data_IF_079261149763
#
_entry.id   IF_079261149763
#
_cell.length_a   1.000
_cell.length_b   1.000
_cell.length_c   1.000
_cell.angle_alpha   90.00
_cell.angle_beta   90.00
_cell.angle_gamma   90.00
#
_symmetry.space_group_name_H-M   'P 1'
#
loop_
_entity.id
_entity.type
_entity.pdbx_description
1 polymer ?
#
# COMPACT_ATOMS: atom_id res chain seq x y z
N UNK A 1 45.99 -28.19 7.05
CA UNK A 1 44.99 -27.55 7.53
C UNK A 1 44.11 -27.02 6.40
N UNK A 2 43.34 -27.55 5.24
CA UNK A 2 42.11 -27.15 4.29
C UNK A 2 40.92 -26.94 5.04
N UNK A 3 40.62 -25.97 5.52
CA UNK A 3 39.63 -25.52 6.08
C UNK A 3 38.56 -26.38 4.92
N UNK A 4 38.02 -27.03 5.14
CA UNK A 4 36.91 -27.63 4.56
C UNK A 4 35.65 -26.20 4.39
N UNK A 5 35.28 -25.34 3.98
CA UNK A 5 33.73 -24.77 3.18
C UNK A 5 33.06 -25.23 3.19
N UNK A 6 32.27 -25.78 4.55
CA UNK A 6 30.74 -26.18 4.34
C UNK A 6 30.07 -25.78 3.60
N UNK A 7 29.61 -26.64 2.47
CA UNK A 7 28.66 -25.93 1.91
C UNK A 7 27.26 -25.86 2.45
N UNK A 8 26.96 -24.65 2.87
CA UNK A 8 25.88 -23.90 3.76
C UNK A 8 24.46 -24.89 2.62
N UNK A 9 23.47 -25.73 3.14
CA UNK A 9 22.66 -25.58 2.36
C UNK A 9 22.12 -25.02 1.67
N UNK A 10 21.23 -24.73 0.72
CA UNK A 10 20.54 -24.10 -0.16
C UNK A 10 19.39 -23.64 0.56
N UNK A 11 18.43 -24.00 1.11
CA UNK A 11 17.69 -24.14 2.22
C UNK A 11 17.99 -22.65 3.56
N UNK A 12 19.19 -22.92 3.84
CA UNK A 12 19.43 -21.81 4.74
C UNK A 12 19.86 -20.75 4.53
N UNK A 13 20.33 -20.65 2.51
CA UNK A 13 20.79 -19.46 2.22
C UNK A 13 19.30 -18.50 2.41
N UNK A 14 18.23 -19.35 1.71
CA UNK A 14 17.17 -18.42 1.74
C UNK A 14 16.43 -17.90 3.09
N UNK A 15 16.65 -18.42 4.26
CA UNK A 15 16.02 -18.43 5.47
C UNK A 15 16.56 -16.87 5.60
N UNK A 16 18.03 -16.09 5.13
CA UNK A 16 19.21 -15.17 5.63
C UNK A 16 17.78 -13.99 4.53
N UNK A 17 17.57 -14.03 3.67
CA UNK A 17 16.73 -13.55 2.59
C UNK A 17 15.16 -13.13 3.26
N UNK A 18 14.88 -13.81 3.45
CA UNK A 18 13.30 -13.79 4.30
C UNK A 18 13.19 -12.90 5.84
N UNK A 19 12.60 -11.69 5.51
CA UNK A 19 11.99 -10.93 6.82
C UNK A 19 11.14 -12.02 8.04
N UNK A 20 10.66 -12.91 7.86
CA UNK A 20 9.92 -13.50 8.84
C UNK A 20 9.94 -14.97 8.41
N UNK A 21 10.72 -16.47 9.14
CA UNK A 21 11.07 -17.25 8.21
C UNK A 21 9.70 -18.18 8.60
N UNK A 22 8.33 -17.82 8.68
CA UNK A 22 7.08 -18.07 8.78
C UNK A 22 6.14 -17.47 7.57
N UNK A 23 7.00 -16.55 6.55
CA UNK A 23 6.16 -15.93 5.53
C UNK A 23 6.81 -15.83 4.59
N UNK A 24 6.65 -17.20 3.66
CA UNK A 24 7.13 -17.31 2.58
C UNK A 24 6.50 -17.39 1.17
N UNK A 25 7.01 -17.61 -0.11
CA UNK A 25 6.43 -17.36 -1.41
C UNK A 25 6.13 -19.18 -1.62
N UNK A 26 4.86 -19.49 -2.52
CA UNK A 26 4.58 -20.50 -3.12
C UNK A 26 5.74 -20.30 -4.41
N UNK A 27 6.03 -21.51 -5.01
CA UNK A 27 6.82 -21.88 -5.97
C UNK A 27 6.31 -21.60 -7.70
N UNK A 28 5.24 -21.85 -7.19
CA UNK A 28 4.66 -21.42 -8.51
C UNK A 28 3.76 -20.13 -9.33
N UNK A 29 4.60 -19.08 -8.41
CA UNK A 29 4.28 -18.01 -8.52
C UNK A 29 4.86 -16.86 -8.24
N UNK A 30 6.02 -16.95 -7.39
CA UNK A 30 6.80 -16.76 -7.15
C UNK A 30 7.53 -15.39 -7.79
N UNK A 31 8.50 -14.00 -7.87
CA UNK A 31 8.72 -13.36 -8.72
C UNK A 31 10.38 -14.39 -8.37
N UNK A 32 10.41 -14.85 -10.09
CA UNK A 32 11.98 -15.30 -10.14
C UNK A 32 13.02 -14.40 -10.63
N UNK A 33 14.31 -14.05 -10.13
CA UNK A 33 15.59 -12.77 -10.64
C UNK A 33 16.02 -13.16 -11.61
N UNK A 34 16.05 -12.46 -12.63
CA UNK A 34 16.86 -12.51 -13.83
C UNK A 34 18.36 -12.24 -13.61
N UNK A 35 19.28 -13.34 -13.86
CA UNK A 35 20.89 -12.70 -13.66
C UNK A 35 21.48 -11.52 -14.64
N UNK A 36 22.05 -10.85 -13.81
CA UNK A 36 22.48 -9.44 -14.40
C UNK A 36 23.87 -9.86 -15.05
N UNK A 37 23.79 -9.47 -16.70
CA UNK A 37 24.75 -9.95 -17.12
C UNK A 37 26.03 -8.97 -16.79
N UNK A 38 27.33 -9.35 -16.76
CA UNK A 38 28.13 -8.96 -16.52
C UNK A 38 28.65 -8.95 -15.10
N UNK A 39 27.65 -9.44 -14.10
CA UNK A 39 27.55 -9.48 -12.43
C UNK A 39 27.40 -11.11 -12.19
N UNK A 40 28.23 -11.34 -11.44
CA UNK A 40 28.25 -12.79 -10.98
C UNK A 40 27.76 -12.86 -9.60
N UNK A 41 27.79 -11.94 -9.18
CA UNK A 41 27.19 -11.85 -7.52
C UNK A 41 25.72 -11.55 -7.65
N UNK A 42 25.14 -11.49 -8.93
CA UNK A 42 23.44 -11.94 -8.71
C UNK A 42 22.65 -12.78 -9.78
N UNK A 43 23.30 -13.80 -9.55
CA UNK A 43 23.01 -14.92 -10.26
C UNK A 43 21.52 -15.61 -9.59
N UNK A 44 21.74 -15.66 -8.34
CA UNK A 44 20.77 -16.16 -7.18
C UNK A 44 19.38 -15.68 -7.87
N UNK A 45 18.78 -16.24 -8.03
CA UNK A 45 16.82 -16.25 -8.65
C UNK A 45 16.12 -15.96 -7.97
N UNK A 46 16.15 -15.93 -6.13
CA UNK A 46 15.13 -16.01 -4.87
C UNK A 46 14.87 -14.09 -4.35
N UNK A 47 13.80 -14.02 -4.55
CA UNK A 47 13.60 -12.73 -3.83
C UNK A 47 11.99 -13.30 -3.04
N UNK A 48 11.64 -12.57 -1.95
CA UNK A 48 10.42 -13.35 -1.26
C UNK A 48 9.25 -12.26 -1.31
N UNK A 49 8.95 -12.17 -2.92
CA UNK A 49 7.68 -11.46 -3.75
C UNK A 49 7.12 -12.54 -4.31
N UNK A 50 5.87 -12.44 -4.70
CA UNK A 50 4.80 -13.12 -5.37
C UNK A 50 4.12 -12.11 -6.09
N UNK A 51 3.93 -12.76 -7.26
CA UNK A 51 2.80 -12.22 -7.96
C UNK A 51 1.19 -12.43 -7.73
N UNK A 52 0.15 -11.21 -7.77
CA UNK A 52 -0.57 -10.97 -7.52
C UNK A 52 -1.96 -10.70 -8.37
N UNK A 53 -2.99 -11.22 -8.50
CA UNK A 53 -3.60 -10.63 -9.70
C UNK A 53 -4.42 -10.08 -8.82
N UNK A 54 -5.27 -8.93 -9.93
CA UNK A 54 -6.06 -7.93 -9.37
C UNK A 54 -7.68 -8.45 -10.59
N UNK A 55 -8.58 -7.64 -10.24
CA UNK A 55 -10.43 -7.86 -10.87
C UNK A 55 -9.46 -7.81 -12.47
N UNK A 56 -9.49 -8.80 -13.27
CA UNK A 56 -10.05 -9.12 -14.02
C UNK A 56 -8.23 -9.14 -14.75
N UNK A 57 -7.42 -8.60 -14.09
CA UNK A 57 -6.49 -8.17 -14.54
C UNK A 57 -5.27 -9.36 -14.03
N UNK A 58 -4.82 -10.58 -14.28
CA UNK A 58 -3.39 -11.48 -14.35
C UNK A 58 -2.22 -10.55 -13.86
N UNK A 59 -1.28 -10.67 -12.44
CA UNK A 59 -0.12 -10.05 -11.90
C UNK A 59 -0.50 -8.94 -12.14
N UNK A 60 -1.61 -8.26 -11.81
CA UNK A 60 -1.39 -6.61 -11.70
C UNK A 60 -0.76 -5.95 -10.53
N UNK A 61 -0.29 -6.74 -9.55
CA UNK A 61 0.56 -6.62 -8.52
C UNK A 61 1.75 -7.47 -8.46
N UNK A 62 2.82 -6.73 -7.64
CA UNK A 62 3.60 -7.93 -6.99
C UNK A 62 3.35 -7.56 -5.39
N UNK A 63 3.09 -8.51 -4.82
CA UNK A 63 3.53 -8.27 -3.13
C UNK A 63 4.47 -8.75 -2.52
N UNK A 64 5.40 -8.38 -2.08
CA UNK A 64 6.80 -8.08 -1.44
C UNK A 64 6.95 -7.80 0.16
N UNK A 65 8.05 -8.86 0.70
CA UNK A 65 8.33 -8.08 2.18
C UNK A 65 9.04 -6.65 1.88
N UNK A 66 9.11 -6.19 3.20
CA UNK A 66 10.06 -4.64 3.51
C UNK A 66 11.02 -5.07 3.20
N UNK A 67 12.12 -4.57 2.28
CA UNK A 67 13.73 -4.96 2.26
C UNK A 67 14.17 -4.81 3.28
N UNK A 68 15.25 -6.19 3.27
CA UNK A 68 16.27 -6.15 4.12
C UNK A 68 17.96 -5.39 3.84
N UNK A 69 18.71 -4.94 4.61
CA UNK A 69 19.81 -4.74 4.17
C UNK A 69 20.61 -5.71 3.37
N UNK A 70 20.43 -6.46 2.79
CA UNK A 70 20.92 -7.95 2.31
C UNK A 70 20.16 -7.85 1.21
N UNK A 71 18.91 -7.63 1.00
CA UNK A 71 17.83 -7.71 -0.31
C UNK A 71 17.38 -6.23 -1.04
N UNK A 72 18.47 -5.38 -0.18
CA UNK A 72 17.72 -3.90 -1.33
C UNK A 72 18.06 -4.09 -2.79
N UNK A 73 19.62 -4.74 -3.33
CA UNK A 73 20.07 -5.26 -4.66
C UNK A 73 18.69 -5.67 -5.09
N UNK A 74 18.61 -6.95 -4.83
CA UNK A 74 17.12 -7.69 -5.13
C UNK A 74 16.52 -7.10 -5.23
N UNK A 75 15.77 -5.92 -4.67
CA UNK A 75 14.54 -5.12 -4.39
C UNK A 75 14.23 -4.83 -5.88
N UNK A 76 15.79 -3.81 -5.78
CA UNK A 76 15.57 -2.79 -7.32
C UNK A 76 15.93 -3.77 -8.67
N UNK A 77 16.78 -5.18 -8.28
CA UNK A 77 16.66 -5.65 -9.72
C UNK A 77 15.41 -6.37 -9.80
N UNK A 78 14.35 -6.42 -9.09
CA UNK A 78 13.08 -6.68 -9.75
C UNK A 78 12.48 -5.70 -10.33
N UNK A 79 12.11 -4.36 -9.52
CA UNK A 79 11.99 -3.24 -10.17
C UNK A 79 12.29 -3.19 -11.18
N UNK A 80 13.34 -2.94 -11.59
CA UNK A 80 14.11 -2.92 -13.16
C UNK A 80 13.79 -3.84 -14.00
N UNK A 81 13.77 -5.63 -13.35
CA UNK A 81 13.38 -5.96 -14.77
C UNK A 81 11.70 -6.36 -15.13
N UNK A 82 11.02 -6.29 -13.79
CA UNK A 82 9.33 -5.70 -14.07
C UNK A 82 8.80 -4.65 -14.84
N UNK A 83 10.13 -3.87 -15.17
CA UNK A 83 9.38 -2.43 -15.23
C UNK A 83 8.44 -1.93 -14.15
N UNK A 84 8.80 -2.33 -13.07
CA UNK A 84 7.31 -1.57 -12.49
C UNK A 84 7.81 -0.13 -12.07
N UNK A 85 6.82 0.82 -12.39
CA UNK A 85 7.10 2.05 -12.41
C UNK A 85 6.46 2.68 -11.16
N UNK A 86 5.59 1.97 -10.48
CA UNK A 86 4.85 2.49 -9.12
C UNK A 86 5.16 1.34 -7.86
N UNK A 87 5.93 1.61 -6.46
CA UNK A 87 5.91 1.25 -6.01
C UNK A 87 5.13 1.74 -4.35
N UNK A 88 4.14 1.31 -3.64
CA UNK A 88 3.18 1.26 -2.72
C UNK A 88 3.80 0.69 -1.57
N UNK A 89 4.69 1.39 -0.40
CA UNK A 89 5.11 1.22 0.56
C UNK A 89 4.25 1.83 1.94
N UNK A 90 3.34 0.67 2.82
CA UNK A 90 2.37 0.66 3.60
C UNK A 90 2.91 0.43 4.69
N UNK A 91 4.36 0.87 5.21
CA UNK A 91 4.56 0.40 6.58
C UNK A 91 5.92 1.72 6.71
N UNK A 92 6.05 2.29 8.26
CA UNK A 92 6.73 2.88 8.34
C UNK A 92 8.32 2.24 8.62
N UNK A 93 9.48 2.53 8.20
CA UNK A 93 10.67 2.05 8.46
C UNK A 93 10.67 1.52 10.38
N UNK A 94 10.41 2.02 10.65
CA UNK A 94 10.16 1.66 12.66
C UNK A 94 8.96 2.07 12.90
N UNK A 95 8.18 1.47 13.33
CA UNK A 95 7.32 1.03 14.42
C UNK A 95 7.84 0.82 16.06
N UNK A 96 7.26 1.60 16.91
CA UNK A 96 7.46 1.88 18.21
C UNK A 96 8.83 1.37 18.33
N UNK A 97 10.03 0.37 18.82
CA UNK A 97 11.36 -0.21 18.97
C UNK A 97 11.67 -1.31 18.05
N UNK A 98 10.83 -1.56 16.62
CA UNK A 98 10.99 -2.11 15.72
C UNK A 98 11.21 -2.37 14.28
N UNK A 99 12.21 -2.28 13.92
CA UNK A 99 12.42 -2.54 12.45
C UNK A 99 11.22 -3.38 11.58
N UNK A 100 11.01 -2.41 10.53
CA UNK A 100 9.58 -2.76 10.02
C UNK A 100 10.37 -2.96 8.33
N UNK A 101 10.66 -1.72 7.66
CA UNK A 101 11.79 -2.02 6.42
C UNK A 101 12.86 -1.54 7.08
N UNK A 102 13.66 -2.03 5.96
CA UNK A 102 15.20 -1.54 5.53
C UNK A 102 14.71 -0.21 4.74
N UNK A 103 15.63 1.16 4.78
CA UNK A 103 15.72 2.07 3.75
C UNK A 103 15.89 1.76 2.36
N UNK A 104 15.37 1.62 1.46
CA UNK A 104 16.33 1.20 0.18
C UNK A 104 15.86 2.43 -1.14
N UNK A 105 15.97 3.71 -0.21
CA UNK A 105 16.40 4.92 -1.54
C UNK A 105 17.17 5.67 -1.08
N UNK A 106 17.74 6.83 -1.87
CA UNK A 106 18.39 7.82 -0.91
C UNK A 106 17.25 9.02 -0.36
N UNK A 107 17.87 9.77 0.41
CA UNK A 107 17.19 11.25 0.89
C UNK A 107 17.53 12.15 0.01
N UNK A 108 18.73 12.09 -1.17
CA UNK A 108 19.09 13.17 -1.40
C UNK A 108 20.40 12.67 -2.49
N UNK A 109 20.24 13.68 -3.71
CA UNK A 109 21.07 12.66 -5.02
C UNK A 109 20.78 11.27 -5.65
N UNK A 110 21.98 10.71 -5.74
CA UNK A 110 21.80 8.81 -6.09
C UNK A 110 22.52 8.70 -5.03
N UNK A 111 21.94 7.22 -5.29
CA UNK A 111 22.56 6.11 -4.57
C UNK A 111 22.71 5.07 -5.13
N UNK A 112 23.72 3.91 -5.01
CA UNK A 112 23.93 3.28 -5.69
C UNK A 112 23.73 1.82 -4.82
N UNK A 113 23.16 0.88 -5.64
CA UNK A 113 22.12 -0.65 -4.85
C UNK A 113 22.84 -1.51 -5.65
N UNK A 114 24.13 -1.83 -5.22
CA UNK A 114 24.77 -3.25 -6.48
C UNK A 114 24.91 -2.13 -7.91
N UNK A 115 24.27 -2.95 -9.26
CA UNK A 115 24.78 -1.92 -10.29
C UNK A 115 23.70 -0.75 -10.90
N UNK A 116 22.75 -0.93 -9.66
CA UNK A 116 21.48 -0.18 -10.24
C UNK A 116 21.95 1.54 -8.78
N UNK A 117 21.66 2.29 -10.14
CA UNK A 117 21.79 3.93 -9.71
C UNK A 117 20.34 4.50 -9.14
N UNK A 118 20.13 4.62 -8.03
CA UNK A 118 19.04 5.49 -8.32
C UNK A 118 19.09 6.68 -7.43
N UNK A 119 18.74 7.63 -8.07
CA UNK A 119 18.46 8.72 -7.84
C UNK A 119 17.19 9.75 -7.68
N UNK A 120 16.62 10.16 -6.33
CA UNK A 120 16.10 10.95 -6.36
C UNK A 120 15.33 12.51 -7.00
N UNK A 121 14.71 12.15 -7.45
CA UNK A 121 14.38 13.35 -8.57
C UNK A 121 12.90 14.37 -7.99
N UNK A 122 12.49 13.82 -7.02
CA UNK A 122 11.69 15.03 -6.00
C UNK A 122 10.88 13.93 -5.56
N UNK A 123 10.30 14.97 -4.34
CA UNK A 123 9.53 14.28 -3.06
C UNK A 123 8.58 15.76 -2.73
N UNK A 124 7.55 14.45 -2.12
CA UNK A 124 6.35 15.53 -1.54
C UNK A 124 5.46 14.64 -0.11
N UNK A 125 5.78 15.70 0.89
CA UNK A 125 5.32 15.08 1.82
C UNK A 125 4.09 15.73 2.29
N UNK A 126 2.83 14.64 2.53
CA UNK A 126 1.86 15.21 2.88
C UNK A 126 1.18 14.64 4.03
N UNK A 127 0.15 15.21 4.55
CA UNK A 127 -0.18 14.50 6.06
C UNK A 127 0.14 13.04 5.89
N UNK A 128 -0.95 12.24 5.43
CA UNK A 128 -0.94 10.87 5.06
C UNK A 128 -0.25 9.81 4.45
N UNK A 129 0.85 10.46 4.28
CA UNK A 129 1.77 9.76 2.76
C UNK A 129 3.25 10.88 2.21
N UNK A 130 3.75 10.41 2.13
CA UNK A 130 4.80 10.76 1.25
C UNK A 130 5.01 10.10 -0.23
N UNK A 131 4.73 10.88 -0.98
CA UNK A 131 5.67 10.61 -2.65
C UNK A 131 7.12 10.57 -3.31
N UNK A 132 7.79 9.69 -3.68
CA UNK A 132 8.74 9.95 -4.29
C UNK A 132 9.43 9.58 -5.58
N UNK A 133 9.75 10.65 -6.23
CA UNK A 133 9.96 10.16 -7.45
C UNK A 133 11.73 10.25 -7.78
N UNK A 134 11.59 8.80 -8.58
CA UNK A 134 12.80 8.48 -9.00
C UNK A 134 13.68 8.11 -10.37
N UNK A 135 15.24 8.43 -10.68
CA UNK A 135 15.64 7.78 -12.06
C UNK A 135 15.98 6.49 -11.52
N UNK A 136 16.06 5.64 -12.17
CA UNK A 136 16.66 4.46 -12.30
C UNK A 136 17.48 3.89 -13.31
N UNK A 137 18.58 3.64 -12.92
CA UNK A 137 19.52 3.07 -14.26
C UNK A 137 20.28 2.37 -13.93
N UNK A 138 20.65 0.81 -14.99
CA UNK A 138 22.04 0.09 -14.51
C UNK A 138 23.10 1.02 -15.07
N UNK A 139 24.22 0.70 -14.46
CA UNK A 139 25.68 1.30 -14.49
C UNK A 139 26.36 1.14 -15.85
N UNK A 140 26.06 -0.17 -16.14
CA UNK A 140 26.51 -0.71 -17.54
C UNK A 140 25.71 -0.37 -18.48
N UNK A 141 24.19 0.41 -18.45
CA UNK A 141 23.22 0.86 -19.64
C UNK A 141 22.96 2.10 -19.62
N UNK A 142 24.14 3.20 -19.84
CA UNK A 142 24.04 4.28 -20.21
C UNK A 142 22.90 4.44 -21.19
N UNK A 143 21.44 5.23 -20.63
CA UNK A 143 20.39 5.76 -21.64
C UNK A 143 19.14 5.01 -21.09
N UNK A 144 19.04 4.10 -20.69
CA UNK A 144 17.88 3.28 -20.58
C UNK A 144 17.49 3.93 -18.83
N UNK A 145 16.53 4.57 -18.95
CA UNK A 145 16.12 5.16 -17.37
C UNK A 145 14.69 5.02 -17.14
N UNK A 146 14.45 4.01 -15.98
CA UNK A 146 13.15 3.70 -15.46
C UNK A 146 13.13 4.78 -14.19
N UNK A 147 11.99 5.46 -14.60
CA UNK A 147 11.31 6.41 -13.88
C UNK A 147 10.41 5.93 -12.88
N UNK A 148 10.41 5.46 -11.34
CA UNK A 148 9.39 5.59 -10.52
C UNK A 148 9.19 6.36 -9.40
N UNK A 149 7.82 5.95 -9.41
CA UNK A 149 7.22 6.58 -8.04
C UNK A 149 6.80 5.95 -7.39
N UNK A 150 7.43 6.20 -6.01
CA UNK A 150 7.09 5.59 -4.31
C UNK A 150 6.07 6.22 -4.15
N UNK A 151 4.44 5.45 -3.32
CA UNK A 151 4.23 6.48 -2.48
C UNK A 151 4.09 5.38 -0.99
N UNK A 152 4.44 6.27 0.15
CA UNK A 152 4.62 5.76 0.98
C UNK A 152 4.04 6.00 1.94
N UNK A 153 2.39 5.59 2.44
CA UNK A 153 1.38 6.00 3.35
C UNK A 153 1.96 6.22 4.64
N UNK A 154 1.67 6.61 5.29
CA UNK A 154 2.57 6.99 6.81
C UNK A 154 2.08 6.53 7.71
N UNK A 155 0.37 6.96 7.82
CA UNK A 155 -0.43 6.95 8.54
C UNK A 155 -1.10 5.49 9.11
N UNK A 156 -0.57 4.83 8.78
CA UNK A 156 -1.17 3.01 9.46
C UNK A 156 -0.14 3.05 10.39
N UNK A 157 -1.32 3.02 11.62
CA UNK A 157 -0.95 2.97 13.13
C UNK A 157 -0.04 0.75 13.62
N UNK A 158 0.99 0.89 14.10
CA UNK A 158 1.59 -0.39 14.14
C UNK A 158 0.84 -1.29 14.67
N UNK A 159 -0.45 -1.69 15.24
CA UNK A 159 -1.00 -3.18 16.28
C UNK A 159 -2.69 -2.34 15.63
N UNK A 160 -2.82 -1.68 14.62
CA UNK A 160 -4.13 -1.41 14.83
C UNK A 160 -4.27 -1.10 12.93
N UNK A 161 -5.99 -0.87 12.67
CA UNK A 161 -6.17 -0.65 11.16
C UNK A 161 -6.29 1.16 11.59
N UNK A 162 -6.48 1.75 10.54
CA UNK A 162 -6.85 3.18 10.14
C UNK A 162 -8.06 3.41 11.18
N UNK A 163 -8.29 4.55 11.56
CA UNK A 163 -9.37 4.65 12.33
C UNK A 163 -10.54 5.20 11.28
N UNK A 164 -10.32 5.22 9.92
CA UNK A 164 -10.98 5.90 8.87
C UNK A 164 -10.25 5.47 7.80
N UNK A 165 -11.28 4.50 7.01
CA UNK A 165 -10.76 4.20 6.12
C UNK A 165 -10.46 5.58 4.79
N UNK A 166 -10.72 6.90 4.80
CA UNK A 166 -10.95 7.90 3.96
C UNK A 166 -9.34 8.33 3.79
N UNK A 167 -8.44 8.44 4.07
CA UNK A 167 -6.89 8.65 3.62
C UNK A 167 -6.37 7.62 3.22
N UNK A 168 -6.65 6.11 3.29
CA UNK A 168 -6.21 5.11 2.49
C UNK A 168 -7.09 5.47 1.21
N UNK A 169 -8.81 5.23 1.21
CA UNK A 169 -9.14 5.49 -0.39
C UNK A 169 -8.92 6.61 -0.91
N UNK A 170 -8.57 8.12 -0.47
CA UNK A 170 -7.73 8.84 -1.08
C UNK A 170 -6.43 8.63 -1.67
N UNK A 171 -5.56 7.66 -1.11
CA UNK A 171 -4.08 7.45 -1.19
C UNK A 171 -4.41 6.68 -2.35
N UNK A 172 -5.25 5.53 -2.36
CA UNK A 172 -5.06 4.81 -3.63
C UNK A 172 -6.10 5.11 -4.59
N UNK A 173 -6.85 6.05 -4.77
CA UNK A 173 -7.29 6.75 -6.14
C UNK A 173 -6.17 7.53 -6.64
N UNK A 174 -5.28 8.06 -5.88
CA UNK A 174 -4.00 8.63 -6.34
C UNK A 174 -3.21 8.06 -6.42
N UNK A 175 -2.85 6.80 -6.21
CA UNK A 175 -2.08 5.73 -6.40
C UNK A 175 -2.35 5.40 -8.13
N UNK A 176 -3.68 4.85 -8.27
CA UNK A 176 -4.26 4.79 -9.55
C UNK A 176 -3.66 5.12 -10.67
N UNK A 177 -4.63 6.81 -10.07
CA UNK A 177 -4.77 7.28 -11.45
C UNK A 177 -3.13 7.59 -11.93
N UNK A 178 -2.36 7.60 -10.94
CA UNK A 178 -0.42 7.98 -11.68
C UNK A 178 -0.21 6.24 -12.41
N UNK A 179 -0.37 4.93 -11.52
CA UNK A 179 -0.29 3.92 -12.24
C UNK A 179 -1.30 3.51 -13.24
N UNK A 180 -2.34 3.99 -14.15
CA UNK A 180 -2.54 4.34 -15.35
C UNK A 180 -1.60 4.15 -16.56
N UNK A 181 -0.97 4.58 -16.07
CA UNK A 181 0.27 5.43 -17.23
C UNK A 181 1.36 4.47 -17.31
N UNK A 182 1.47 3.09 -16.72
CA UNK A 182 2.36 2.13 -15.84
C UNK A 182 1.91 0.91 -16.80
N UNK A 183 3.37 -0.03 -17.60
CA UNK A 183 3.19 -1.08 -17.80
C UNK A 183 3.72 -2.32 -16.96
N UNK A 184 4.77 -1.98 -16.32
CA UNK A 184 4.71 -2.88 -15.04
C UNK A 184 4.07 -2.88 -13.89
N UNK A 185 3.98 -4.64 -13.14
CA UNK A 185 2.96 -4.37 -11.75
C UNK A 185 3.39 -3.81 -11.06
N UNK A 186 2.36 -3.05 -9.80
CA UNK A 186 2.07 -2.16 -9.36
C UNK A 186 3.12 -3.04 -7.85
N UNK A 187 3.86 -2.82 -7.80
CA UNK A 187 4.88 -3.18 -6.21
C UNK A 187 4.24 -2.90 -4.97
N UNK A 188 3.51 -3.73 -4.16
CA UNK A 188 2.88 -3.41 -2.96
C UNK A 188 3.86 -3.65 -1.70
N UNK A 189 4.24 -2.84 -0.88
CA UNK A 189 4.42 -3.97 0.33
C UNK A 189 4.73 -3.31 1.52
N UNK A 190 4.23 -4.16 2.73
CA UNK A 190 4.11 -3.49 4.14
C UNK A 190 5.88 -4.17 4.88
N UNK A 191 5.61 -5.10 5.72
CA UNK A 191 6.75 -5.16 6.45
C UNK A 191 7.18 -6.74 6.04
N UNK A 192 6.07 -7.50 6.63
CA UNK A 192 5.74 -8.74 5.54
C UNK A 192 5.62 -9.48 4.56
N UNK A 193 4.62 -8.11 4.13
CA UNK A 193 3.71 -8.04 2.51
C UNK A 193 2.88 -9.08 2.30
N UNK A 194 2.29 -9.11 3.88
CA UNK A 194 0.44 -9.89 4.05
C UNK A 194 -0.31 -9.33 4.66
N UNK A 195 0.42 -8.77 5.79
CA UNK A 195 -1.50 -8.03 6.45
C UNK A 195 -1.25 -6.83 5.40
N UNK A 196 -1.09 -5.23 6.13
CA UNK A 196 -1.59 -4.13 5.09
C UNK A 196 -1.30 -4.23 3.61
N UNK A 197 -0.28 -5.11 2.62
CA UNK A 197 -0.07 -5.53 1.83
C UNK A 197 -1.61 -5.77 0.91
N UNK A 198 -1.63 -7.05 1.69
CA UNK A 198 -2.97 -7.76 1.39
C UNK A 198 -4.42 -6.93 1.27
N UNK A 199 -4.36 -6.00 2.59
CA UNK A 199 -5.40 -5.22 2.89
C UNK A 199 -5.14 -4.14 1.37
N UNK A 200 -4.83 -3.37 1.59
CA UNK A 200 -4.57 -2.69 0.36
C UNK A 200 -5.19 -2.77 -1.25
N UNK A 201 -4.60 -4.34 -1.54
CA UNK A 201 -4.68 -4.51 -2.56
C UNK A 201 -6.61 -5.82 -2.81
N UNK A 202 -6.64 -5.89 -1.54
CA UNK A 202 -8.27 -7.00 -1.29
C UNK A 202 -9.22 -5.19 -1.49
N UNK A 203 -8.88 -4.08 -1.50
CA UNK A 203 -9.72 -2.98 -1.07
C UNK A 203 -9.45 -2.90 -2.65
N UNK A 204 -8.19 -2.78 -3.76
CA UNK A 204 -8.34 -2.18 -4.71
C UNK A 204 -9.31 -3.27 -5.52
N UNK A 205 -9.14 -4.27 -5.50
CA UNK A 205 -9.96 -5.31 -6.20
C UNK A 205 -11.60 -5.22 -6.29
N UNK A 206 -11.92 -4.90 -4.87
CA UNK A 206 -13.33 -5.42 -4.62
C UNK A 206 -14.02 -4.16 -5.37
N UNK A 207 -13.08 -2.61 -5.11
CA UNK A 207 -13.19 -1.76 -5.72
C UNK A 207 -13.32 -1.42 -7.29
N UNK A 208 -12.45 -2.18 -8.18
CA UNK A 208 -11.97 -2.18 -9.64
C UNK A 208 -14.01 -3.43 -10.18
N UNK A 209 -14.08 -4.66 -8.81
CA UNK A 209 -14.94 -5.22 -9.04
C UNK A 209 -16.71 -4.67 -9.39
N UNK A 210 -16.39 -3.45 -8.42
CA UNK A 210 -17.89 -2.28 -8.01
C UNK A 210 -17.54 -1.43 -9.13
N UNK A 211 -16.74 -1.32 -10.01
CA UNK A 211 -16.79 0.01 -11.11
C UNK A 211 -17.00 -0.83 -12.79
N UNK A 212 -16.78 -2.24 -12.55
CA UNK A 212 -17.01 -2.55 -13.45
C UNK A 212 -17.96 -3.79 -14.49
N UNK A 213 -18.70 -4.60 -13.00
CA UNK A 213 -19.62 -5.51 -13.51
C UNK A 213 -20.63 -5.99 -11.99
N UNK A 214 -20.57 -5.59 -11.12
CA UNK A 214 -21.64 -6.28 -10.18
C UNK A 214 -21.72 -5.25 -8.74
N UNK A 215 -23.03 -5.40 -8.57
CA UNK A 215 -23.71 -4.59 -7.27
C UNK A 215 -23.38 -5.75 -6.23
N UNK A 216 -22.31 -6.68 -6.22
CA UNK A 216 -22.00 -7.70 -5.51
C UNK A 216 -20.48 -7.45 -5.04
N UNK A 217 -20.54 -8.03 -3.44
CA UNK A 217 -19.35 -7.65 -2.64
C UNK A 217 -19.03 -8.91 -2.40
N UNK A 218 -17.89 -10.04 -3.07
CA UNK A 218 -17.43 -10.86 -2.37
C UNK A 218 -16.22 -10.84 -1.51
N UNK A 219 -15.95 -9.89 -0.72
CA UNK A 219 -14.85 -9.62 -0.12
C UNK A 219 -13.90 -11.09 0.46
N UNK A 220 -14.53 -11.87 1.15
CA UNK A 220 -14.33 -13.69 1.07
C UNK A 220 -14.20 -13.96 0.34
N UNK A 221 -14.66 -13.88 -0.75
CA UNK A 221 -13.81 -14.78 -2.29
C UNK A 221 -12.82 -14.30 -2.88
N UNK A 222 -12.76 -12.90 -2.91
CA UNK A 222 -11.33 -12.23 -2.68
C UNK A 222 -10.24 -12.44 -2.05
N UNK A 223 -10.08 -12.77 -0.95
CA UNK A 223 -9.42 -12.65 -0.20
C UNK A 223 -8.90 -14.46 -0.02
N UNK A 224 -9.98 -15.32 -0.08
CA UNK A 224 -9.44 -16.55 -0.09
C UNK A 224 -8.43 -16.83 -1.68
N UNK A 225 -9.03 -16.40 -2.85
CA UNK A 225 -8.74 -16.64 -3.86
C UNK A 225 -7.13 -15.54 -3.74
N UNK A 226 -7.02 -14.58 -3.06
CA UNK A 226 -5.65 -13.66 -3.03
C UNK A 226 -4.57 -15.21 -2.53
N UNK A 227 -5.09 -15.49 -1.44
CA UNK A 227 -4.33 -16.30 -0.55
C UNK A 227 -3.76 -17.93 -1.46
N UNK A 228 -4.26 -18.00 -2.27
CA UNK A 228 -3.79 -19.25 -3.28
C UNK A 228 -2.76 -18.65 -3.78
N UNK A 229 -2.38 -17.03 -4.03
CA UNK A 229 -1.25 -16.48 -4.86
C UNK A 229 -0.24 -16.13 -3.86
N UNK A 230 -0.61 -15.93 -2.16
CA UNK A 230 0.20 -15.46 -1.41
C UNK A 230 -0.11 -15.64 -0.04
N UNK A 231 0.39 -16.55 0.98
CA UNK A 231 -0.21 -17.04 1.87
C UNK A 231 -0.58 -16.07 2.69
N UNK A 232 -1.29 -16.02 3.92
CA UNK A 232 -1.72 -15.24 4.65
C UNK A 232 -2.21 -13.43 4.45
N UNK A 233 -2.22 -12.97 3.49
CA UNK A 233 -2.71 -11.69 2.91
C UNK A 233 -4.20 -11.69 3.96
N UNK A 234 -3.85 -10.59 4.17
CA UNK A 234 -4.96 -10.03 5.49
C UNK A 234 -5.24 -10.67 6.48
N UNK A 235 -3.76 -10.38 7.15
CA UNK A 235 -3.02 -10.95 8.59
C UNK A 235 -4.25 -11.77 9.58
N UNK A 236 -4.61 -10.45 9.59
CA UNK A 236 -5.95 -10.58 11.01
C UNK A 236 -7.42 -9.92 11.29
N UNK A 237 -8.14 -10.50 12.19
CA UNK A 237 -9.63 -10.33 11.84
C UNK A 237 -10.11 -8.67 11.97
N UNK A 238 -8.92 -7.81 12.71
CA UNK A 238 -9.11 -5.90 12.57
C UNK A 238 -8.68 -5.74 10.75
N UNK A 239 -7.82 -6.13 9.94
CA UNK A 239 -7.30 -6.00 8.64
C UNK A 239 -8.74 -6.52 8.38
N UNK A 240 -9.63 -7.62 7.96
CA UNK A 240 -10.48 -7.95 7.57
C UNK A 240 -11.97 -7.14 8.10
N UNK A 241 -12.24 -6.75 8.69
CA UNK A 241 -13.16 -5.81 8.88
C UNK A 241 -13.01 -4.37 8.71
N UNK A 242 -12.03 -4.09 8.70
CA UNK A 242 -11.17 -2.90 7.81
C UNK A 242 -11.91 -3.03 6.35
N UNK A 243 -11.25 -3.83 5.56
CA UNK A 243 -11.57 -4.03 4.12
C UNK A 243 -12.94 -3.90 4.52
N UNK A 244 -14.16 -4.01 5.11
CA UNK A 244 -15.54 -4.23 5.02
C UNK A 244 -15.38 -2.31 5.00
N UNK A 245 -15.18 -2.46 6.17
CA UNK A 245 -15.49 -0.91 6.49
C UNK A 245 -14.95 0.28 5.02
N UNK A 246 -13.92 0.01 4.71
CA UNK A 246 -13.27 0.95 3.55
C UNK A 246 -14.15 0.62 2.30
N UNK A 247 -14.69 -0.28 1.91
CA UNK A 247 -15.86 -0.94 0.95
C UNK A 247 -17.06 0.04 1.34
N UNK A 248 -17.13 0.13 2.10
CA UNK A 248 -18.49 0.58 2.90
C UNK A 248 -18.67 1.80 3.03
N UNK A 249 -17.30 2.80 3.36
CA UNK A 249 -17.31 3.97 3.37
C UNK A 249 -16.94 4.58 1.76
N UNK A 250 -16.43 4.07 0.92
CA UNK A 250 -16.13 4.32 -0.53
C UNK A 250 -18.17 4.14 -1.21
N UNK A 251 -18.99 3.24 -0.81
CA UNK A 251 -20.16 2.91 -1.33
C UNK A 251 -21.33 4.22 -0.57
N UNK A 252 -20.47 4.53 0.46
CA UNK A 252 -21.87 5.65 0.82
C UNK A 252 -21.43 6.74 0.46
N UNK A 253 -19.91 7.57 0.54
CA UNK A 253 -19.53 8.58 0.28
C UNK A 253 -19.05 9.25 -1.11
N UNK A 254 -18.78 8.23 -2.10
CA UNK A 254 -18.27 8.26 -3.13
C UNK A 254 -17.02 9.16 -3.54
N UNK A 255 -16.62 9.62 -4.33
CA UNK A 255 -15.72 10.07 -4.83
C UNK A 255 -16.93 12.28 -4.73
N UNK A 256 -16.36 12.91 -3.47
CA UNK A 256 -16.57 14.06 -3.16
C UNK A 256 -15.51 15.41 -3.67
N UNK A 257 -14.76 15.00 -4.41
CA UNK A 257 -13.29 16.27 -4.60
C UNK A 257 -13.78 16.54 -5.75
N UNK A 258 -13.84 18.02 -5.81
CA UNK A 258 -14.03 18.74 -6.77
C UNK A 258 -13.25 19.46 -7.22
N UNK A 259 -12.86 19.42 -8.69
CA UNK A 259 -11.78 20.49 -9.10
C UNK A 259 -11.92 21.81 -9.48
N UNK A 260 -10.95 22.29 -8.78
CA UNK A 260 -11.48 24.43 -8.36
C UNK A 260 -11.94 25.20 -9.56
N UNK A 261 -11.32 24.70 -10.68
CA UNK A 261 -11.79 25.18 -11.88
C UNK A 261 -13.26 25.12 -12.44
N UNK A 262 -13.46 24.05 -12.01
CA UNK A 262 -15.15 23.74 -12.33
C UNK A 262 -15.92 24.10 -10.83
N UNK A 263 -15.39 24.55 -9.85
CA UNK A 263 -16.00 24.58 -8.62
C UNK A 263 -17.76 25.44 -8.46
N UNK A 264 -17.36 26.43 -9.29
CA UNK A 264 -18.20 27.40 -8.75
C UNK A 264 -19.97 26.59 -10.01
N UNK A 265 -19.34 25.94 -11.23
CA UNK A 265 -20.70 25.12 -11.73
C UNK A 265 -21.01 24.08 -10.76
N UNK A 266 -20.26 23.48 -10.11
CA UNK A 266 -20.84 22.34 -9.23
C UNK A 266 -21.33 22.68 -8.45
N UNK A 267 -21.03 23.80 -7.89
CA UNK A 267 -22.00 24.46 -6.69
C UNK A 267 -23.36 25.26 -6.96
N UNK A 268 -23.09 25.86 -8.28
CA UNK A 268 -24.56 25.75 -9.27
C UNK A 268 -25.89 24.57 -8.83
N UNK A 269 -25.11 23.67 -9.52
CA UNK A 269 -25.88 22.58 -9.55
C UNK A 269 -26.42 21.49 -8.21
N UNK A 270 -25.56 21.64 -7.12
CA UNK A 270 -25.73 21.55 -5.98
C UNK A 270 -27.31 22.36 -5.27
N UNK A 271 -26.87 23.76 -5.39
CA UNK A 271 -27.75 24.56 -5.02
C UNK A 271 -29.00 24.90 -5.76
N UNK A 272 -29.33 24.46 -6.68
CA UNK A 272 -30.19 23.84 -7.69
C UNK A 272 -31.37 23.00 -7.74
N UNK A 273 -30.89 21.91 -7.50
CA UNK A 273 -31.26 20.67 -7.29
C UNK A 273 -32.97 20.70 -7.25
N UNK A 274 -34.03 20.33 -8.58
CA UNK A 274 -35.01 21.25 -8.41
C UNK A 274 -35.82 19.76 -7.82
N UNK A 275 -35.31 18.78 -7.19
CA UNK A 275 -35.92 17.07 -7.44
C UNK A 275 -36.74 16.99 -5.85
N UNK A 276 -36.13 17.31 -4.83
CA UNK A 276 -36.46 16.60 -3.12
C UNK A 276 -36.59 17.93 -2.37
N UNK A 277 -37.20 17.77 -1.46
CA UNK A 277 -37.65 18.53 -0.05
C UNK A 277 -36.68 18.84 0.88
N UNK A 278 -35.26 17.98 0.08
CA UNK A 278 -34.03 17.92 1.03
C UNK A 278 -33.17 18.12 0.01
N UNK A 279 -32.26 19.27 0.24
CA UNK A 279 -31.28 20.47 -0.48
C UNK A 279 -29.87 18.85 -0.66
N UNK A 280 -29.39 19.51 -2.08
CA UNK A 280 -28.47 18.00 -1.72
C UNK A 280 -27.42 17.97 -0.58
N UNK A 281 -26.97 19.32 -0.60
CA UNK A 281 -26.46 19.66 1.24
C UNK A 281 -26.92 18.69 1.87
N UNK A 282 -28.30 18.94 2.45
CA UNK A 282 -28.63 17.91 3.38
C UNK A 282 -28.58 16.33 3.00
N UNK A 283 -28.75 16.16 1.86
CA UNK A 283 -27.98 14.49 1.59
C UNK A 283 -26.34 14.22 2.25
N UNK A 284 -25.55 15.17 1.62
CA UNK A 284 -24.30 15.18 1.72
C UNK A 284 -24.35 15.09 3.71
N UNK A 285 -24.71 15.74 4.39
CA UNK A 285 -24.50 16.43 5.35
C UNK A 285 -25.43 14.84 6.50
N UNK A 286 -26.02 14.01 6.11
CA UNK A 286 -26.87 12.67 6.35
C UNK A 286 -25.87 11.95 6.17
N UNK A 287 -24.69 12.10 4.89
CA UNK A 287 -23.91 11.18 5.14
C UNK A 287 -22.72 10.80 5.72
N UNK A 288 -22.51 12.36 6.31
CA UNK A 288 -21.44 12.69 7.37
C UNK A 288 -21.68 11.82 8.81
N UNK A 289 -23.32 12.09 9.22
CA UNK A 289 -23.93 11.62 10.58
C UNK A 289 -23.55 10.41 10.32
N UNK A 290 -23.74 9.44 8.88
CA UNK A 290 -23.30 8.17 8.72
C UNK A 290 -21.58 7.66 9.40
N UNK A 291 -21.27 8.23 8.25
CA UNK A 291 -19.62 8.02 8.68
C UNK A 291 -18.81 8.80 9.70
N UNK A 292 -19.48 9.34 10.49
CA UNK A 292 -18.80 10.24 11.42
C UNK A 292 -18.78 9.20 12.66
N UNK A 293 -17.98 8.99 13.81
CA UNK A 293 -18.06 8.26 15.02
C UNK A 293 -18.89 9.11 15.77
N UNK A 294 -20.00 8.32 16.42
CA UNK A 294 -20.88 8.33 17.34
C UNK A 294 -20.13 8.90 19.18
N UNK A 295 -20.26 9.72 20.04
CA UNK A 295 -19.97 9.52 21.11
C UNK A 295 -20.25 8.51 21.70
N UNK A 296 -21.13 7.39 21.73
CA UNK A 296 -21.47 6.33 22.38
C UNK A 296 -20.26 5.16 21.68
N UNK A 297 -19.36 5.82 20.17
CA UNK A 297 -18.79 4.71 19.71
C UNK A 297 -17.45 4.81 20.62
N UNK A 298 -17.22 5.73 20.95
CA UNK A 298 -15.72 6.35 21.50
C UNK A 298 -15.62 6.86 23.11
N UNK A 299 -14.37 5.92 23.69
CA UNK A 299 -14.37 5.72 24.90
C UNK A 299 -14.03 7.38 25.08
N UNK A 300 -14.71 8.19 26.57
CA UNK A 300 -14.54 9.30 26.94
C UNK A 300 -14.50 9.00 28.51
N UNK A 301 -14.05 7.94 28.79
CA UNK A 301 -13.99 7.99 30.53
C UNK A 301 -13.38 9.00 31.35
N UNK A 302 -12.13 8.98 30.59
CA UNK A 302 -11.42 10.18 30.96
C UNK A 302 -11.76 11.62 30.92
N UNK A 303 -12.51 11.80 29.77
CA UNK A 303 -13.27 13.09 29.72
C UNK A 303 -14.65 13.41 31.20
N UNK A 304 -15.06 12.42 31.18
CA UNK A 304 -16.32 11.53 31.93
C UNK A 304 -15.82 12.06 33.31
N UNK A 305 -14.52 11.50 33.75
CA UNK A 305 -13.80 11.41 34.88
C UNK A 305 -13.75 12.96 35.34
N UNK A 306 -13.38 14.03 34.46
CA UNK A 306 -12.94 15.26 34.29
C UNK A 306 -14.24 16.11 34.09
N UNK A 307 -15.66 15.46 34.32
CA UNK A 307 -16.66 16.17 33.57
C UNK A 307 -16.63 17.89 34.11
N UNK A 308 -15.81 18.17 35.83
CA UNK A 308 -15.55 19.73 35.90
C UNK A 308 -14.58 20.40 34.91
N UNK A 309 -14.18 19.58 34.30
CA UNK A 309 -13.23 20.73 33.27
C UNK A 309 -14.26 20.56 32.21
N UNK A 310 -15.21 20.31 31.73
CA UNK A 310 -16.03 20.22 30.87
C UNK A 310 -17.31 21.33 30.54
N UNK A 311 -17.23 22.55 29.87
CA UNK A 311 -17.79 23.34 29.73
C UNK A 311 -19.60 22.45 29.07
N UNK A 312 -19.16 21.52 28.30
CA UNK A 312 -20.44 20.52 27.91
C UNK A 312 -19.90 18.95 28.01
N UNK A 313 -20.33 18.13 28.63
CA UNK A 313 -20.65 16.60 28.56
C UNK A 313 -20.88 16.03 27.23
N UNK A 314 -21.40 17.04 26.30
CA UNK A 314 -22.35 16.25 24.79
C UNK A 314 -20.85 16.43 24.41
N UNK A 315 -19.90 16.98 24.17
CA UNK A 315 -18.84 17.49 23.35
C UNK A 315 -17.73 16.88 24.40
N UNK A 316 -17.39 15.83 24.24
CA UNK A 316 -15.65 15.47 24.83
C UNK A 316 -15.33 15.16 23.75
N UNK A 317 -13.73 15.18 23.87
CA UNK A 317 -12.65 14.44 23.60
C UNK A 317 -12.86 13.22 23.23
N UNK A 318 -12.51 11.94 23.13
CA UNK A 318 -12.03 10.72 22.66
C UNK A 318 -11.29 10.64 23.24
#
# INVERSE_FOLDING_TARGET
>A
LQQYDEEVPKTLRKSKLNRFSKITVYEDNRVILKPIRGHSDYEEDFINASYIDGYKKEQQYIATQGPLPNTTVDFWRMVWQERSQTIVMVTNLVEGNRIKCHKYWPETGTLSFGPFNVTITGQQTLADYTTRHFAVQLTESPGDILTVTQFHFTEWPEYRVPYSATSLLVFLKKVKKRHELSKGPMIVHCSSGVGRTGTLITIDCVLEQLQEEEKVVDIAGVIIHLRTQRMKLVESLEQYIFVHDAILEDLLCGDTQIDARIFHKSMRKIINSPQTYVTEFEKQFKVLEKVSPKPAEVSRKEALRNGNKNRNLWYLPC
#
